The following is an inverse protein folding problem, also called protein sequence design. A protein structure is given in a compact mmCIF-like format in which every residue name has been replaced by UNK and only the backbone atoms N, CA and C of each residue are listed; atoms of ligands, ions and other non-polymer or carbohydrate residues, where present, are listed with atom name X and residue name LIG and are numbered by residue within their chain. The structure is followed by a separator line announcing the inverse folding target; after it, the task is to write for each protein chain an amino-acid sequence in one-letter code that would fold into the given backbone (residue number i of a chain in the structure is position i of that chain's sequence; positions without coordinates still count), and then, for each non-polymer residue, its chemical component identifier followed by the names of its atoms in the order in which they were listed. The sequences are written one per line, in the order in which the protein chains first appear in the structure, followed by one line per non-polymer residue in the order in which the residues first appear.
data_IF_420735241698
#
_entry.id   IF_420735241698
#
_cell.length_a   1.000
_cell.length_b   1.000
_cell.length_c   1.000
_cell.angle_alpha   90.00
_cell.angle_beta   90.00
_cell.angle_gamma   90.00
#
_symmetry.space_group_name_H-M   'P 1'
#
loop_
_entity.id
_entity.type
_entity.pdbx_description
1 polymer ?
#
# COMPACT_ATOMS: atom_id res chain seq x y z
N UNK A 1 6.10 -29.46 -7.18
CA UNK A 1 4.89 -28.29 -7.36
C UNK A 1 5.05 -27.98 -8.81
N UNK A 2 4.24 -27.98 -9.35
CA UNK A 2 3.16 -27.21 -10.79
C UNK A 2 3.77 -25.84 -10.37
N UNK A 3 5.25 -25.26 -11.15
CA UNK A 3 5.42 -23.86 -11.20
C UNK A 3 4.05 -23.18 -11.77
N UNK A 4 3.54 -23.37 -12.69
CA UNK A 4 2.22 -23.12 -13.26
C UNK A 4 0.68 -22.88 -11.94
N UNK A 5 0.98 -23.46 -10.96
CA UNK A 5 -0.05 -23.45 -9.79
C UNK A 5 0.06 -22.01 -9.16
N UNK A 6 1.17 -21.72 -9.18
CA UNK A 6 1.80 -20.33 -8.33
C UNK A 6 1.05 -19.25 -8.71
N UNK A 7 0.64 -19.36 -10.23
CA UNK A 7 0.23 -18.28 -11.02
C UNK A 7 -1.84 -18.20 -10.75
N UNK A 8 -2.16 -18.95 -9.61
CA UNK A 8 -3.62 -19.16 -9.75
C UNK A 8 -3.67 -18.28 -8.06
N UNK A 9 -2.51 -18.42 -7.52
CA UNK A 9 -2.64 -17.32 -5.75
C UNK A 9 -2.80 -15.64 -6.08
N UNK A 10 -4.11 -15.11 -5.91
CA UNK A 10 -3.57 -13.42 -6.10
C UNK A 10 -2.83 -12.64 -4.87
N UNK A 11 -2.48 -13.48 -4.12
CA UNK A 11 -1.37 -13.13 -3.15
C UNK A 11 -0.10 -13.06 -3.64
N UNK A 12 0.33 -13.97 -4.32
CA UNK A 12 1.67 -13.82 -5.49
C UNK A 12 1.90 -13.02 -6.39
N UNK A 13 0.55 -13.43 -7.27
CA UNK A 13 0.44 -11.65 -8.26
C UNK A 13 0.09 -10.90 -7.87
N UNK A 14 -0.30 -10.76 -6.62
CA UNK A 14 -0.60 -8.93 -6.68
C UNK A 14 0.92 -8.99 -5.55
N UNK A 15 1.55 -9.39 -4.90
CA UNK A 15 2.63 -9.00 -4.70
C UNK A 15 4.01 -8.96 -5.78
N UNK A 16 3.88 -10.16 -6.94
CA UNK A 16 4.69 -9.40 -7.60
C UNK A 16 4.06 -8.49 -8.77
N UNK A 17 2.41 -8.04 -8.76
CA UNK A 17 2.50 -7.14 -9.50
C UNK A 17 2.89 -5.39 -9.11
N UNK A 18 2.93 -5.16 -7.78
CA UNK A 18 3.23 -3.91 -6.81
C UNK A 18 4.45 -3.71 -7.29
N UNK A 19 5.51 -4.85 -7.25
CA UNK A 19 7.08 -4.32 -7.40
C UNK A 19 7.72 -3.71 -8.85
N UNK A 20 6.92 -3.92 -10.10
CA UNK A 20 6.64 -3.48 -11.49
C UNK A 20 6.61 -1.91 -11.11
N UNK A 21 5.53 -1.20 -10.12
CA UNK A 21 5.16 0.29 -10.66
C UNK A 21 6.40 0.78 -9.38
N UNK A 22 6.89 -0.23 -8.41
CA UNK A 22 8.12 0.58 -7.88
C UNK A 22 9.85 0.83 -8.34
N UNK A 23 9.90 -0.43 -8.80
CA UNK A 23 11.01 -0.32 -10.26
C UNK A 23 10.95 0.64 -10.86
N UNK A 24 9.68 0.94 -11.83
CA UNK A 24 9.19 1.85 -12.70
C UNK A 24 9.39 3.49 -12.62
N UNK A 25 9.04 3.62 -11.07
CA UNK A 25 9.31 4.55 -10.19
C UNK A 25 10.98 5.80 -9.62
N UNK A 26 11.68 4.49 -9.52
CA UNK A 26 12.98 4.66 -9.56
C UNK A 26 13.77 5.08 -11.08
N UNK A 27 13.36 3.78 -12.15
CA UNK A 27 13.72 4.56 -13.28
C UNK A 27 13.25 5.46 -13.72
N UNK A 28 12.19 5.87 -13.78
CA UNK A 28 11.64 7.13 -13.89
C UNK A 28 11.92 8.38 -13.53
N UNK A 29 12.32 8.50 -12.17
CA UNK A 29 13.40 9.81 -11.97
C UNK A 29 14.82 9.57 -12.38
N UNK A 30 15.19 8.58 -13.19
CA UNK A 30 16.91 8.52 -13.42
C UNK A 30 16.49 9.11 -14.97
N UNK A 31 15.02 8.75 -15.22
CA UNK A 31 14.59 9.37 -16.97
C UNK A 31 14.77 10.62 -16.80
N UNK A 32 13.70 11.38 -16.03
CA UNK A 32 13.64 12.49 -15.85
C UNK A 32 14.88 13.16 -15.81
N UNK A 33 15.68 13.05 -15.07
CA UNK A 33 16.88 13.46 -15.01
C UNK A 33 17.85 13.47 -16.34
N UNK A 34 17.81 12.29 -16.75
CA UNK A 34 18.61 12.89 -17.91
C UNK A 34 18.08 13.46 -18.94
N UNK A 35 16.40 13.51 -18.83
CA UNK A 35 15.50 14.61 -19.75
C UNK A 35 16.26 16.08 -19.13
N UNK A 36 16.22 16.49 -17.61
CA UNK A 36 16.74 18.00 -17.58
C UNK A 36 17.70 17.95 -18.16
N UNK A 37 19.36 17.15 -18.26
CA UNK A 37 19.77 17.49 -18.62
C UNK A 37 20.15 17.37 -20.00
N UNK A 38 19.69 16.83 -20.43
CA UNK A 38 19.49 16.97 -22.17
C UNK A 38 18.47 18.10 -22.73
N UNK A 39 17.95 18.82 -21.51
CA UNK A 39 17.28 20.03 -21.85
C UNK A 39 15.85 19.52 -22.85
N UNK A 40 15.70 18.59 -22.93
CA UNK A 40 14.51 17.75 -23.49
C UNK A 40 14.99 18.04 -25.36
N UNK A 41 16.08 18.58 -25.49
CA UNK A 41 16.49 18.74 -27.41
C UNK A 41 16.02 17.07 -27.62
N UNK A 42 16.28 16.18 -26.64
CA UNK A 42 16.88 14.90 -27.40
C UNK A 42 15.37 13.64 -27.44
N UNK A 43 14.58 14.30 -28.68
CA UNK A 43 13.19 13.76 -29.07
C UNK A 43 12.49 12.17 -29.00
N UNK A 44 13.74 11.27 -29.18
CA UNK A 44 13.78 10.43 -28.27
C UNK A 44 13.39 9.63 -27.09
N UNK A 45 14.80 10.51 -26.51
CA UNK A 45 14.04 10.07 -24.33
C UNK A 45 13.10 11.06 -24.04
N UNK A 46 12.39 12.28 -24.77
CA UNK A 46 11.28 12.49 -24.00
C UNK A 46 10.25 11.77 -24.69
N UNK A 47 9.90 10.77 -26.10
CA UNK A 47 9.29 10.02 -26.69
C UNK A 47 8.90 8.35 -25.37
N UNK A 48 10.58 8.14 -25.01
CA UNK A 48 10.58 7.14 -23.93
C UNK A 48 10.14 7.77 -22.82
N UNK A 49 10.27 8.91 -21.96
CA UNK A 49 9.84 9.80 -21.14
C UNK A 49 8.43 9.15 -21.07
N UNK A 50 7.59 10.25 -21.93
CA UNK A 50 6.06 9.93 -22.03
C UNK A 50 5.43 8.52 -21.78
N UNK A 51 6.24 7.69 -22.88
CA UNK A 51 6.00 6.55 -23.10
C UNK A 51 6.28 5.35 -21.26
N UNK A 52 7.16 6.02 -20.68
CA UNK A 52 7.37 4.95 -19.38
C UNK A 52 6.54 5.45 -18.46
N UNK A 53 5.91 6.82 -18.13
CA UNK A 53 5.24 7.09 -17.27
C UNK A 53 3.50 6.64 -17.58
N UNK A 54 3.57 6.92 -19.25
CA UNK A 54 2.04 6.12 -19.59
C UNK A 54 2.00 4.11 -18.66
N UNK A 55 3.02 3.69 -19.53
CA UNK A 55 3.12 2.50 -19.05
C UNK A 55 2.74 2.10 -17.70
N UNK A 56 3.75 3.10 -16.70
CA UNK A 56 3.54 3.19 -15.62
C UNK A 56 2.04 3.17 -14.99
N UNK A 57 1.53 3.68 -15.41
CA UNK A 57 0.34 4.40 -15.22
C UNK A 57 -0.31 3.39 -15.40
N UNK A 58 -0.81 2.63 -16.50
CA UNK A 58 -1.67 1.71 -17.14
C UNK A 58 -0.82 0.39 -15.73
N UNK A 59 0.23 -0.21 -15.85
CA UNK A 59 0.05 -1.27 -14.48
C UNK A 59 -0.33 -0.98 -13.26
N UNK A 60 -0.02 0.11 -12.59
CA UNK A 60 -0.53 0.71 -11.76
C UNK A 60 -1.99 0.27 -11.45
N UNK A 61 -2.35 1.07 -12.28
CA UNK A 61 -3.94 0.62 -12.59
C UNK A 61 -4.48 -0.63 -12.42
N UNK A 62 -3.89 -1.92 -13.39
CA UNK A 62 -3.47 -2.87 -12.80
C UNK A 62 -3.23 -3.86 -12.12
N UNK A 63 -2.54 -3.35 -11.14
CA UNK A 63 -2.22 -3.71 -10.07
C UNK A 63 -3.19 -3.29 -8.68
N UNK A 64 -3.97 -2.63 -9.26
CA UNK A 64 -5.13 -2.14 -8.22
C UNK A 64 -6.19 -3.27 -8.44
N UNK A 65 -6.28 -3.98 -9.37
CA UNK A 65 -7.24 -4.78 -10.02
C UNK A 65 -7.16 -6.33 -9.51
N UNK A 66 -5.55 -6.55 -9.16
CA UNK A 66 -5.20 -7.26 -8.41
C UNK A 66 -5.13 -7.73 -6.74
N UNK A 67 -5.40 -6.29 -5.92
CA UNK A 67 -5.38 -5.68 -5.19
C UNK A 67 -6.81 -6.45 -4.24
N UNK A 68 -7.40 -5.79 -4.94
CA UNK A 68 -9.16 -5.97 -4.99
C UNK A 68 -9.53 -7.38 -4.66
N UNK A 69 -9.00 -7.99 -4.89
CA UNK A 69 -9.11 -9.87 -5.40
C UNK A 69 -8.53 -10.37 -4.12
N UNK A 70 -7.59 -9.72 -3.30
CA UNK A 70 -7.13 -10.39 -2.19
C UNK A 70 -7.62 -9.82 -1.04
N UNK A 71 -8.50 -8.87 -1.21
CA UNK A 71 -9.17 -8.32 0.20
C UNK A 71 -10.71 -8.94 0.35
N UNK A 72 -10.83 -9.79 -0.46
CA UNK A 72 -12.27 -11.19 0.44
C UNK A 72 -11.34 -12.01 0.99
N UNK A 73 -9.88 -12.40 1.19
CA UNK A 73 -8.97 -13.37 1.67
C UNK A 73 -8.35 -12.98 3.22
N UNK A 74 -8.52 -11.19 3.76
CA UNK A 74 -8.38 -10.39 5.22
C UNK A 74 -9.83 -11.14 6.07
N UNK A 75 -8.83 -12.09 7.02
CA UNK A 75 -10.13 -12.43 8.10
C UNK A 75 -10.51 -11.08 9.20
N UNK A 76 -12.28 -11.43 8.67
CA UNK A 76 -12.48 -9.95 9.67
C UNK A 76 -12.34 -9.60 10.72
N UNK A 77 -11.81 -11.12 11.12
CA UNK A 77 -10.98 -10.76 12.87
C UNK A 77 -10.07 -10.04 13.02
N UNK A 78 -9.22 -9.59 12.03
CA UNK A 78 -7.86 -8.87 11.94
C UNK A 78 -8.21 -7.39 13.00
N UNK A 79 -7.28 -7.41 13.72
CA UNK A 79 -7.37 -5.99 14.56
C UNK A 79 -7.77 -4.29 13.78
N UNK A 80 -8.18 -4.19 14.52
CA UNK A 80 -8.33 -2.22 14.41
C UNK A 80 -6.97 -1.59 13.69
N UNK A 81 -6.16 -1.84 13.98
CA UNK A 81 -4.76 -1.59 13.81
C UNK A 81 -4.57 -2.11 12.17
N UNK A 82 -4.44 -3.16 12.37
CA UNK A 82 -4.55 -3.93 10.91
C UNK A 82 -4.88 -3.37 9.48
N UNK A 83 -6.42 -3.09 10.16
CA UNK A 83 -7.12 -2.88 8.69
C UNK A 83 -7.49 -1.17 8.46
N UNK A 84 -6.50 -0.22 9.52
CA UNK A 84 -5.84 1.02 9.10
C UNK A 84 -5.13 0.74 8.31
N UNK A 85 -3.87 -0.08 8.47
CA UNK A 85 -3.20 -0.45 7.90
C UNK A 85 -3.03 -0.88 6.28
N UNK A 86 -4.03 -1.74 6.21
CA UNK A 86 -4.61 -2.21 4.99
C UNK A 86 -5.17 -1.20 4.12
N UNK A 87 -6.10 -0.01 4.59
CA UNK A 87 -6.68 0.77 4.21
C UNK A 87 -5.86 1.81 3.39
N UNK A 88 -4.24 2.10 4.46
CA UNK A 88 -3.30 3.41 3.89
C UNK A 88 -3.14 2.52 2.65
N UNK A 89 -2.24 1.47 2.92
CA UNK A 89 -1.39 0.84 1.91
C UNK A 89 -2.61 0.54 0.33
N UNK A 90 -3.88 0.48 0.62
CA UNK A 90 -4.52 0.57 -0.64
C UNK A 90 -4.81 2.31 -0.92
N UNK A 91 -5.11 3.38 -0.13
CA UNK A 91 -5.35 4.53 -0.43
C UNK A 91 -3.65 5.19 -1.28
N UNK A 92 -2.78 4.58 -0.65
CA UNK A 92 -1.39 5.07 -1.36
C UNK A 92 -0.95 4.02 -3.14
N UNK A 93 -1.65 2.94 -3.15
CA UNK A 93 -1.36 2.10 -4.54
C UNK A 93 -2.98 2.52 -4.87
N UNK A 94 -4.06 2.90 -4.76
CA UNK A 94 -4.83 3.46 -5.70
C UNK A 94 -4.61 5.21 -6.41
N UNK A 95 -3.29 5.52 -5.55
CA UNK A 95 -3.48 7.22 -6.86
C UNK A 95 -2.04 7.00 -7.60
N UNK A 96 -1.25 5.82 -7.24
CA UNK A 96 -0.23 5.69 -8.07
C UNK A 96 -0.41 5.99 -9.64
N UNK A 97 -1.17 5.23 -10.25
CA UNK A 97 -1.80 5.74 -11.41
C UNK A 97 -2.00 7.39 -11.84
N UNK A 98 -2.48 7.99 -10.62
CA UNK A 98 -3.15 9.19 -11.14
C UNK A 98 -1.41 10.06 -11.32
N UNK A 99 -0.91 10.02 -10.05
CA UNK A 99 0.29 10.87 -9.93
C UNK A 99 1.33 10.36 -11.42
N UNK A 100 1.82 9.16 -12.01
CA UNK A 100 1.93 8.65 -12.93
C UNK A 100 1.19 8.94 -14.42
N UNK A 101 0.25 9.38 -14.64
CA UNK A 101 -0.59 9.78 -15.39
C UNK A 101 -0.36 11.48 -15.20
N UNK A 102 -0.71 12.24 -14.34
CA UNK A 102 -0.26 13.77 -14.19
C UNK A 102 1.17 14.00 -14.66
N UNK A 103 2.05 13.18 -14.25
CA UNK A 103 3.85 13.17 -14.68
C UNK A 103 3.81 12.91 -16.24
N UNK A 104 3.11 12.26 -16.84
CA UNK A 104 2.94 11.92 -18.47
C UNK A 104 2.44 12.82 -18.91
N UNK A 105 1.14 13.60 -18.45
CA UNK A 105 0.81 14.89 -18.87
C UNK A 105 2.00 16.08 -18.74
N UNK A 106 2.72 16.25 -17.96
CA UNK A 106 3.89 17.39 -17.78
C UNK A 106 4.72 17.08 -18.63
N UNK A 107 5.23 15.49 -19.00
CA UNK A 107 6.21 15.29 -20.07
C UNK A 107 5.68 15.48 -21.34
N UNK A 108 4.33 15.54 -21.68
CA UNK A 108 4.21 15.83 -23.08
C UNK A 108 4.26 17.53 -23.31
N UNK A 109 4.03 17.86 -22.30
CA UNK A 109 3.97 19.56 -22.47
C UNK A 109 5.75 20.32 -22.29
N UNK A 110 6.82 19.18 -21.98
CA UNK A 110 7.96 19.66 -22.31
C UNK A 110 8.49 19.57 -23.61
N UNK A 111 7.46 18.72 -25.13
CA UNK A 111 7.44 19.58 -26.38
C UNK A 111 7.30 20.41 -26.74
N UNK A 112 7.47 21.39 -25.71
CA UNK A 112 6.73 22.98 -26.33
C UNK A 112 8.31 23.57 -27.12
N UNK A 113 7.85 24.28 -28.07
CA UNK A 113 8.97 24.90 -28.74
C UNK A 113 9.19 26.42 -28.14
N UNK A 114 9.06 26.78 -27.18
CA UNK A 114 9.53 28.35 -26.63
C UNK A 114 10.36 27.45 -25.42
N UNK A 115 11.69 27.97 -25.47
CA UNK A 115 12.47 27.42 -24.20
C UNK A 115 12.34 27.73 -23.07
N UNK A 116 11.51 28.93 -22.86
CA UNK A 116 11.34 28.89 -21.42
C UNK A 116 10.20 28.16 -21.05
N UNK A 117 9.74 27.77 -21.48
CA UNK A 117 8.06 27.04 -21.25
C UNK A 117 8.73 25.15 -21.08
N UNK A 118 9.49 24.52 -21.91
CA UNK A 118 9.86 23.65 -21.82
C UNK A 118 10.77 23.66 -20.77
N UNK A 119 11.52 24.58 -20.13
CA UNK A 119 12.28 24.48 -19.35
C UNK A 119 11.50 24.34 -17.74
N UNK A 120 10.75 25.27 -17.90
CA UNK A 120 9.68 24.99 -16.53
C UNK A 120 8.68 23.93 -16.39
N UNK A 121 8.36 23.27 -17.82
CA UNK A 121 7.80 21.76 -17.55
C UNK A 121 9.02 20.92 -17.57
N UNK A 122 10.25 20.83 -17.64
CA UNK A 122 11.04 20.20 -17.35
C UNK A 122 11.53 19.89 -16.00
N UNK A 123 11.26 20.99 -15.31
CA UNK A 123 11.57 21.05 -13.86
C UNK A 123 10.25 20.16 -13.21
N UNK A 124 9.44 20.91 -13.33
CA UNK A 124 8.07 20.18 -12.96
C UNK A 124 7.64 19.10 -13.38
N UNK A 125 8.48 18.70 -14.04
CA UNK A 125 8.43 16.93 -15.09
C UNK A 125 9.32 15.98 -13.72
N UNK A 126 10.54 16.81 -13.19
CA UNK A 126 11.60 16.07 -12.44
C UNK A 126 10.66 16.04 -10.73
N UNK A 127 10.26 17.37 -10.82
CA UNK A 127 9.23 17.32 -9.27
C UNK A 127 8.34 16.24 -9.03
N UNK A 128 7.68 16.11 -10.68
CA UNK A 128 6.43 15.57 -10.30
C UNK A 128 7.34 13.70 -10.53
N UNK A 129 8.00 13.47 -10.87
CA UNK A 129 8.58 12.09 -11.01
C UNK A 129 9.46 11.62 -9.15
N UNK A 130 9.70 12.75 -8.60
CA UNK A 130 10.62 12.48 -7.39
C UNK A 130 9.23 12.31 -6.63
N UNK A 131 8.07 13.14 -6.81
CA UNK A 131 6.75 13.06 -5.69
C UNK A 131 5.89 11.81 -6.51
N UNK A 132 6.03 11.12 -7.46
CA UNK A 132 5.59 9.53 -7.63
C UNK A 132 6.24 8.79 -7.15
N UNK A 133 7.41 8.72 -6.89
CA UNK A 133 8.52 7.93 -6.34
C UNK A 133 8.19 7.79 -4.30
N UNK A 134 8.16 9.29 -4.46
CA UNK A 134 8.54 8.85 -2.55
C UNK A 134 6.66 8.29 -1.96
N UNK A 135 5.27 8.95 -3.33
CA UNK A 135 4.62 8.23 -3.50
C UNK A 135 4.19 6.71 -3.11
N UNK A 136 4.87 5.74 -4.36
CA UNK A 136 4.86 4.54 -4.54
C UNK A 136 5.66 4.18 -3.13
N UNK A 137 7.47 4.79 -2.74
CA UNK A 137 7.76 4.16 -1.63
C UNK A 137 7.28 4.48 -0.39
N UNK A 138 6.05 5.20 -0.02
CA UNK A 138 5.38 4.71 1.11
C UNK A 138 4.19 3.81 0.88
N UNK A 139 3.68 3.60 -0.61
CA UNK A 139 2.84 2.27 -0.65
C UNK A 139 3.63 1.38 -0.29
N UNK A 140 4.85 0.70 -1.00
CA UNK A 140 5.56 -0.12 -0.37
C UNK A 140 5.96 -0.26 0.61
N UNK A 141 6.12 0.40 1.35
CA UNK A 141 6.36 0.38 3.00
C UNK A 141 5.01 0.49 3.71
N UNK A 142 3.93 0.40 3.64
CA UNK A 142 2.98 -0.16 4.34
C UNK A 142 2.51 -1.21 3.49
N UNK A 143 2.73 -1.79 2.58
CA UNK A 143 2.94 -3.41 2.04
C UNK A 143 3.94 -4.32 2.63
N UNK A 144 5.18 -3.69 3.29
CA UNK A 144 6.28 -4.86 3.87
C UNK A 144 5.51 -4.50 5.32
N UNK A 145 4.80 -3.90 5.31
CA UNK A 145 4.75 -3.86 7.08
C UNK A 145 3.62 -4.79 7.19
N UNK A 146 2.89 -4.74 6.46
CA UNK A 146 1.40 -5.76 6.18
C UNK A 146 2.37 -7.08 6.26
N UNK A 147 3.06 -7.46 5.14
CA UNK A 147 3.58 -8.84 5.34
C UNK A 147 4.79 -9.14 6.49
N UNK A 148 5.41 -8.13 6.88
CA UNK A 148 6.66 -8.64 7.79
C UNK A 148 5.97 -8.49 9.27
N UNK A 149 4.98 -7.65 9.38
CA UNK A 149 4.94 -7.16 11.29
C UNK A 149 3.73 -8.07 11.18
N UNK A 150 2.22 -7.54 10.34
CA UNK A 150 1.56 -8.37 10.41
C UNK A 150 1.31 -9.47 9.95
N UNK A 151 1.87 -10.18 9.08
CA UNK A 151 1.86 -11.48 8.74
C UNK A 151 0.34 -11.59 7.77
N UNK A 152 -0.13 -10.38 7.37
CA UNK A 152 -0.87 -10.23 6.26
C UNK A 152 -0.65 -10.46 4.87
N UNK A 153 -0.74 -11.12 3.85
CA UNK A 153 -0.46 -11.79 2.53
C UNK A 153 0.24 -12.57 2.59
N UNK A 154 0.59 -13.00 3.28
CA UNK A 154 1.73 -14.30 3.61
C UNK A 154 1.10 -15.75 3.30
N UNK A 155 1.51 -16.59 3.14
CA UNK A 155 1.09 -18.10 2.12
C UNK A 155 1.07 -18.95 4.02
N UNK A 156 1.73 -18.37 4.59
CA UNK A 156 1.67 -19.58 5.52
C UNK A 156 0.26 -18.90 6.42
N UNK A 157 -0.41 -19.86 7.28
CA UNK A 157 -1.56 -19.31 7.70
C UNK A 157 -1.11 -19.02 9.24
N UNK A 158 -1.66 -17.80 9.33
CA UNK A 158 -1.31 -17.40 10.57
C UNK A 158 -1.41 -17.68 12.30
N UNK A 159 -1.12 -19.55 11.95
CA UNK A 159 -0.83 -19.88 13.42
C UNK A 159 0.47 -19.95 14.37
N UNK A 160 1.51 -18.40 13.68
CA UNK A 160 2.54 -17.83 14.72
C UNK A 160 1.50 -16.81 15.42
N UNK A 161 2.20 -16.80 17.08
CA UNK A 161 1.31 -15.47 17.65
C UNK A 161 0.27 -15.38 18.15
N UNK A 162 -0.91 -16.30 18.32
CA UNK A 162 -1.37 -16.09 19.90
C UNK A 162 -0.83 -17.07 20.66
N UNK A 163 1.00 -17.00 20.60
CA UNK A 163 1.62 -16.77 22.32
C UNK A 163 0.82 -15.97 22.59
N UNK A 164 0.07 -16.39 23.75
CA UNK A 164 -0.35 -15.86 24.96
C UNK A 164 1.11 -15.36 25.12
N UNK A 165 1.29 -14.13 25.95
CA UNK A 165 2.00 -13.95 26.86
C UNK A 165 1.84 -14.79 27.94
N UNK A 166 2.69 -15.90 27.57
CA UNK A 166 2.91 -17.20 28.20
C UNK A 166 3.88 -16.27 29.37
N UNK A 167 3.85 -16.28 30.50
CA UNK A 167 4.41 -16.09 31.75
C UNK A 167 5.28 -15.99 31.95
N UNK A 168 6.48 -15.44 32.48
CA UNK A 168 8.34 -15.76 31.79
C UNK A 168 7.73 -16.51 32.15
N UNK A 169 8.86 -17.82 31.44
CA UNK A 169 9.27 -19.18 32.04
C UNK A 169 9.54 -18.55 33.12
N UNK A 170 9.14 -19.19 34.74
CA UNK A 170 9.53 -19.00 35.84
C UNK A 170 11.08 -18.91 35.83
N UNK A 171 11.86 -18.21 35.97
CA UNK A 171 13.68 -18.41 36.29
C UNK A 171 13.96 -19.62 36.96
N UNK A 172 14.23 -20.44 35.84
CA UNK A 172 14.89 -21.48 36.37
C UNK A 172 16.07 -21.75 37.72
N UNK A 173 15.77 -22.16 38.71
CA UNK A 173 16.21 -21.47 40.01
C UNK A 173 17.57 -22.04 39.84
N UNK A 174 18.13 -20.67 39.88
CA UNK A 174 19.72 -20.75 40.23
C UNK A 174 19.70 -21.34 41.82
N UNK A 175 20.70 -22.21 41.99
CA UNK A 175 20.87 -22.60 43.31
C UNK A 175 21.50 -21.62 44.14
N UNK A 176 21.22 -21.31 45.25
CA UNK A 176 22.06 -20.99 46.43
C UNK A 176 21.75 -18.98 46.55
N UNK A 177 20.58 -18.57 46.59
CA UNK A 177 20.25 -17.75 47.14
C UNK A 177 19.03 -17.63 48.96
N UNK A 178 19.52 -17.34 49.79
CA UNK A 178 18.77 -17.71 50.61
C UNK A 178 17.31 -17.05 51.16
N UNK A 179 16.28 -17.30 51.28
CA UNK A 179 15.02 -16.90 51.03
C UNK A 179 15.15 -15.01 51.98
N UNK A 180 14.80 -14.16 51.59
CA UNK A 180 14.30 -13.20 52.69
C UNK A 180 12.92 -13.27 52.67
N UNK A 181 12.42 -13.77 53.87
CA UNK A 181 11.02 -14.11 54.23
C UNK A 181 10.67 -12.14 54.46
N UNK A 182 9.88 -11.69 54.17
CA UNK A 182 9.01 -10.41 54.81
C UNK A 182 8.40 -10.04 53.49
N UNK A 183 7.69 -10.24 52.78
CA UNK A 183 6.54 -9.33 52.43
C UNK A 183 4.75 -9.52 52.83
N UNK A 184 4.22 -8.27 53.12
CA UNK A 184 2.95 -8.74 53.19
C UNK A 184 1.86 -8.87 52.37
N UNK A 185 1.28 -10.23 53.23
CA UNK A 185 0.08 -10.83 52.11
C UNK A 185 -0.60 -9.75 51.70
N UNK A 186 -0.98 -9.73 50.94
CA UNK A 186 -2.40 -8.70 50.71
C UNK A 186 -3.08 -10.01 50.64
N UNK A 187 -4.45 -8.96 50.35
CA UNK A 187 -5.78 -10.17 50.45
C UNK A 187 -6.10 -10.23 49.43
N UNK A 188 -6.04 -12.07 49.31
CA UNK A 188 -6.52 -12.54 48.02
C UNK A 188 -8.14 -12.37 47.78
N UNK A 189 -8.01 -11.30 46.65
CA UNK A 189 -9.46 -10.99 46.62
C UNK A 189 -10.04 -12.22 45.36
N UNK A 190 -10.84 -12.97 45.87
CA UNK A 190 -11.24 -13.72 45.41
C UNK A 190 -12.39 -13.64 43.83
N UNK A 191 -12.07 -14.52 43.30
CA UNK A 191 -12.04 -14.48 41.66
C UNK A 191 -13.87 -13.86 41.16
N UNK A 192 -14.22 -12.53 41.22
CA UNK A 192 -15.46 -12.62 40.64
C UNK A 192 -16.12 -13.40 39.87
N UNK A 193 -17.14 -14.44 40.04
CA UNK A 193 -17.44 -15.18 38.55
C UNK A 193 -17.86 -13.55 37.54
N UNK A 194 -16.68 -13.91 36.34
CA UNK A 194 -17.11 -13.19 35.58
C UNK A 194 -18.40 -13.42 34.68
N UNK A 195 -19.23 -12.72 34.80
CA UNK A 195 -20.87 -12.34 33.98
C UNK A 195 -20.31 -12.87 32.83
N UNK A 196 -20.61 -13.78 32.04
CA UNK A 196 -20.51 -14.64 30.90
C UNK A 196 -20.87 -13.18 29.62
N UNK A 197 -19.16 -12.51 29.08
CA UNK A 197 -19.81 -11.44 28.11
C UNK A 197 -21.09 -11.95 26.74
N UNK A 198 -21.78 -11.75 26.73
CA UNK A 198 -22.73 -11.38 25.47
C UNK A 198 -21.83 -11.34 24.20
N UNK A 199 -22.13 -12.82 23.49
CA UNK A 199 -21.56 -12.86 22.13
C UNK A 199 -21.56 -11.74 21.68
N UNK A 200 -20.68 -10.88 21.40
CA UNK A 200 -20.54 -9.85 20.54
C UNK A 200 -20.58 -10.02 19.02
N UNK A 201 -21.70 -9.78 18.04
CA UNK A 201 -21.58 -9.89 17.08
C UNK A 201 -20.51 -9.93 15.96
N UNK A 202 -20.03 -11.00 15.25
CA UNK A 202 -19.05 -10.59 14.17
C UNK A 202 -18.93 -9.32 13.27
N UNK A 203 -17.81 -8.57 13.44
CA UNK A 203 -18.20 -6.96 12.34
C UNK A 203 -18.54 -7.68 10.91
N UNK A 204 -19.18 -6.61 10.42
CA UNK A 204 -19.37 -7.14 9.15
C UNK A 204 -18.20 -7.21 8.52
N UNK A 205 -17.96 -8.47 7.18
CA UNK A 205 -17.23 -8.34 6.46
C UNK A 205 -16.50 -6.72 5.95
N UNK A 206 -15.17 -6.70 5.62
CA UNK A 206 -14.47 -5.67 5.10
C UNK A 206 -15.17 -5.49 3.27
N UNK A 207 -15.28 -6.29 2.36
CA UNK A 207 -16.03 -6.05 1.83
C UNK A 207 -17.69 -5.08 1.47
N UNK A 208 -18.63 -5.66 2.48
CA UNK A 208 -19.68 -4.77 2.68
C UNK A 208 -19.60 -3.57 2.65
N UNK A 209 -18.60 -3.31 2.85
CA UNK A 209 -18.87 -1.52 3.32
C UNK A 209 -17.87 -0.59 2.48
N UNK A 210 -17.37 -0.94 1.48
CA UNK A 210 -16.50 -0.62 0.35
C UNK A 210 -17.35 -0.58 -1.12
N UNK A 211 -17.47 0.38 -1.44
CA UNK A 211 -18.12 0.69 -2.92
C UNK A 211 -17.05 0.69 -3.78
N UNK A 212 -17.25 -0.31 -4.70
CA UNK A 212 -16.06 -0.58 -5.60
C UNK A 212 -15.33 0.60 -6.56
N UNK A 213 -14.23 0.74 -6.57
CA UNK A 213 -13.13 1.74 -6.92
C UNK A 213 -13.91 2.61 -8.03
N UNK A 214 -14.06 1.33 -8.99
CA UNK A 214 -15.01 2.31 -10.53
C UNK A 214 -16.10 3.16 -10.29
N UNK A 215 -17.24 2.42 -9.33
CA UNK A 215 -18.26 3.08 -8.63
C UNK A 215 -17.44 4.62 -8.05
N UNK A 216 -16.72 5.06 -7.28
CA UNK A 216 -16.01 5.83 -7.11
C UNK A 216 -15.37 7.18 -7.97
N UNK A 217 -14.58 6.21 -8.87
CA UNK A 217 -13.83 7.12 -10.04
C UNK A 217 -15.21 7.63 -10.98
N UNK A 218 -16.10 6.50 -11.17
CA UNK A 218 -17.28 7.44 -12.54
C UNK A 218 -17.91 8.46 -11.62
N UNK A 219 -18.05 8.61 -10.16
CA UNK A 219 -18.29 9.96 -9.66
C UNK A 219 -17.77 10.65 -10.15
N UNK A 220 -16.80 10.32 -9.24
CA UNK A 220 -15.45 12.03 -9.12
C UNK A 220 -15.49 12.75 -10.42
N UNK A 221 -15.17 11.63 -11.81
CA UNK A 221 -15.54 11.66 -13.02
C UNK A 221 -16.84 12.71 -13.61
N UNK A 222 -17.77 11.94 -13.14
CA UNK A 222 -19.27 12.42 -13.34
C UNK A 222 -19.09 14.29 -12.75
N UNK A 223 -18.70 14.40 -11.48
CA UNK A 223 -18.69 15.45 -10.82
C UNK A 223 -18.04 16.45 -11.60
N UNK A 224 -16.84 15.93 -12.16
CA UNK A 224 -15.53 17.08 -13.07
C UNK A 224 -16.15 17.09 -14.35
N UNK A 225 -16.73 16.24 -14.87
CA UNK A 225 -17.74 16.39 -16.34
C UNK A 225 -18.48 17.67 -16.24
N UNK A 226 -19.84 17.27 -15.15
CA UNK A 226 -20.83 18.23 -14.71
C UNK A 226 -20.09 19.60 -14.35
N UNK A 227 -19.12 19.69 -13.65
CA UNK A 227 -18.64 20.68 -13.47
C UNK A 227 -18.27 21.61 -14.80
N UNK A 228 -17.76 20.92 -15.49
CA UNK A 228 -17.09 21.66 -17.10
C UNK A 228 -17.95 22.14 -18.06
N UNK A 229 -18.88 20.99 -18.31
CA UNK A 229 -19.95 20.70 -19.05
C UNK A 229 -21.09 20.85 -18.31
N UNK A 230 -21.98 21.94 -18.06
CA UNK A 230 -23.24 21.68 -17.12
C UNK A 230 -24.46 21.47 -18.31
N UNK A 231 -24.78 20.42 -18.36
CA UNK A 231 -26.32 20.15 -19.40
C UNK A 231 -27.37 20.98 -18.79
N UNK A 232 -27.38 22.16 -20.10
CA UNK A 232 -28.95 23.14 -19.64
C UNK A 232 -30.02 22.36 -20.16
#
# INVERSE_FOLDING_TARGET
MNMLGGLDNPHIIHALAVHVPVAMALLGVLLALMCAVTQMKNAPLRRLAIGWYAIMAAISLLTILTGERTLGDIPGSVSAEIRNTVATHRMFGENIWIAALFTTLIAIFCGAKRDNIRNTFTVLMVMASLATMAWTSAAAWYGTTLIYRDGVGSPKPAAVAMESPGVPAAPEAMPGIPASTDLPVMPEVSPGEKAPATPIPPPPPLSATHEPYFGRLSKVWGDVFNFLWPTQ
#
